data_IF_318225558222
#
_entry.id   IF_318225558222
#
_cell.length_a   1.000
_cell.length_b   1.000
_cell.length_c   1.000
_cell.angle_alpha   90.00
_cell.angle_beta   90.00
_cell.angle_gamma   90.00
#
_symmetry.space_group_name_H-M   'P 1'
#
loop_
_entity.id
_entity.type
_entity.pdbx_description
1 polymer ?
#
# COMPACT_ATOMS: atom_id res chain seq x y z
N UNK A 1 12.52 -15.93 -18.17
CA UNK A 1 12.31 -14.72 -17.11
C UNK A 1 10.96 -13.79 -16.53
N UNK A 2 10.53 -13.86 -15.59
CA UNK A 2 9.79 -13.11 -14.79
C UNK A 2 9.63 -11.82 -15.32
N UNK A 3 8.74 -11.28 -15.66
CA UNK A 3 8.69 -9.49 -16.00
C UNK A 3 7.91 -9.11 -15.06
N UNK A 4 8.63 -8.30 -13.98
CA UNK A 4 7.91 -7.30 -13.14
C UNK A 4 7.71 -6.02 -14.17
N UNK A 5 6.39 -5.86 -13.91
CA UNK A 5 5.76 -4.64 -14.97
C UNK A 5 5.65 -3.32 -14.11
N UNK A 6 5.79 -2.33 -14.04
CA UNK A 6 5.85 -1.38 -12.73
C UNK A 6 4.07 -1.14 -13.79
N UNK A 7 3.68 -0.58 -12.85
CA UNK A 7 1.81 -0.48 -12.80
C UNK A 7 1.78 0.96 -12.02
N UNK A 8 2.20 1.20 -10.95
CA UNK A 8 2.30 2.62 -10.56
C UNK A 8 3.60 3.13 -10.52
N UNK A 9 3.26 4.73 -10.19
CA UNK A 9 4.15 5.36 -9.40
C UNK A 9 3.66 6.18 -8.54
N UNK A 10 4.87 6.97 -7.60
CA UNK A 10 4.39 7.49 -6.45
C UNK A 10 5.29 8.23 -5.98
N UNK A 11 5.11 8.72 -4.41
CA UNK A 11 6.38 9.10 -3.40
C UNK A 11 6.76 8.09 -2.62
N UNK A 12 8.37 7.46 -2.60
CA UNK A 12 8.73 6.89 -1.85
C UNK A 12 8.86 7.16 -0.64
N UNK A 13 7.60 6.79 0.12
CA UNK A 13 7.04 7.29 1.28
C UNK A 13 8.00 6.53 2.71
N UNK A 14 7.97 4.89 3.05
CA UNK A 14 8.56 4.43 3.76
C UNK A 14 9.21 2.69 2.48
N UNK A 15 10.83 3.16 3.18
CA UNK A 15 11.50 2.16 2.28
C UNK A 15 11.09 0.45 2.83
N UNK A 16 11.51 -0.22 1.55
CA UNK A 16 11.65 -1.88 1.74
C UNK A 16 10.87 -2.35 0.77
N UNK A 17 10.70 -3.24 0.41
CA UNK A 17 10.14 -4.03 -1.00
C UNK A 17 9.72 -5.70 -0.31
N UNK A 18 8.54 -5.58 -0.47
CA UNK A 18 7.73 -6.77 -0.26
C UNK A 18 6.73 -7.02 -1.82
N UNK A 19 6.19 -8.25 -1.40
CA UNK A 19 4.93 -9.08 -2.42
C UNK A 19 3.95 -9.71 -0.97
N UNK A 20 3.01 -9.43 -1.60
CA UNK A 20 1.73 -9.51 -1.07
C UNK A 20 0.53 -9.27 -2.20
N UNK A 21 -0.57 -10.20 -1.82
CA UNK A 21 -2.10 -9.79 -2.30
C UNK A 21 -2.81 -8.24 -1.89
N UNK A 22 -3.00 -7.89 -2.78
CA UNK A 22 -3.64 -6.41 -3.05
C UNK A 22 -5.25 -6.92 -2.17
N UNK A 23 -5.18 -5.70 -1.08
CA UNK A 23 -6.56 -6.07 -0.50
C UNK A 23 -7.35 -3.84 -0.43
N UNK A 24 -8.21 -3.82 -1.36
CA UNK A 24 -8.21 -2.00 -1.13
C UNK A 24 -9.55 -1.78 -0.12
N UNK A 25 -9.20 -0.85 0.62
CA UNK A 25 -9.62 -0.56 1.52
C UNK A 25 -10.85 0.83 1.72
N UNK A 26 -11.62 0.68 1.87
CA UNK A 26 -12.46 1.71 1.71
C UNK A 26 -12.86 2.80 2.75
N UNK A 27 -12.57 1.80 4.19
CA UNK A 27 -13.30 2.21 5.45
C UNK A 27 -13.00 1.40 6.43
N UNK A 28 -13.34 1.89 7.92
CA UNK A 28 -12.87 0.49 9.28
C UNK A 28 -13.64 -0.49 8.66
N UNK A 29 -14.88 -0.83 8.05
CA UNK A 29 -15.75 -1.93 7.61
C UNK A 29 -14.68 -3.47 6.97
N UNK A 30 -14.17 -2.76 6.59
CA UNK A 30 -13.12 -3.34 5.79
C UNK A 30 -11.79 -4.34 6.89
N UNK A 31 -12.08 -4.15 8.04
CA UNK A 31 -11.56 -4.54 8.83
C UNK A 31 -11.32 -6.46 8.65
N UNK A 32 -12.39 -7.04 9.01
CA UNK A 32 -13.13 -8.52 8.92
C UNK A 32 -12.79 -8.88 7.30
N UNK A 33 -12.31 -8.38 6.84
CA UNK A 33 -11.46 -8.83 5.11
C UNK A 33 -10.11 -8.81 4.97
N UNK A 34 -9.30 -8.06 6.40
CA UNK A 34 -8.14 -7.40 5.72
C UNK A 34 -7.36 -8.99 7.00
N UNK A 35 -6.48 -9.35 6.05
CA UNK A 35 -5.28 -10.46 5.94
C UNK A 35 -3.86 -9.97 6.72
N UNK A 36 -3.25 -10.34 7.56
CA UNK A 36 -2.13 -10.21 7.86
C UNK A 36 -0.92 -10.54 6.30
N UNK A 37 -0.26 -9.74 6.03
CA UNK A 37 0.20 -9.77 4.82
C UNK A 37 -0.12 -9.45 3.80
N UNK A 38 -1.52 -9.00 3.67
CA UNK A 38 -2.21 -8.02 2.64
C UNK A 38 -1.17 -7.11 2.13
N UNK A 39 -1.53 -6.52 0.88
CA UNK A 39 -1.05 -5.05 0.90
C UNK A 39 -2.18 -3.78 1.01
N UNK A 40 -2.13 -3.59 1.74
CA UNK A 40 -3.37 -2.33 2.00
C UNK A 40 -3.50 -1.44 0.43
N UNK A 41 -4.28 -0.83 -0.17
CA UNK A 41 -4.48 0.28 -0.84
C UNK A 41 -5.65 0.62 -0.96
N UNK A 42 -5.57 2.09 -0.66
CA UNK A 42 -6.83 3.30 -0.18
C UNK A 42 -6.40 4.50 -0.53
N UNK A 43 -7.73 5.31 -1.02
CA UNK A 43 -7.64 6.54 -1.12
C UNK A 43 -6.63 7.17 -0.30
N UNK A 44 -6.74 7.47 0.93
CA UNK A 44 -5.84 7.64 1.58
C UNK A 44 -6.27 6.60 3.05
N UNK A 45 -5.63 6.76 4.19
CA UNK A 45 -5.59 6.12 5.56
C UNK A 45 -5.99 7.01 6.56
N UNK A 46 -6.43 6.81 7.42
CA UNK A 46 -6.73 7.70 8.49
C UNK A 46 -6.85 6.95 10.04
N UNK A 47 -6.60 7.31 11.17
CA UNK A 47 -6.53 6.76 12.37
C UNK A 47 -7.95 5.46 12.52
N UNK A 48 -8.71 5.70 11.91
CA UNK A 48 -9.75 4.24 12.36
C UNK A 48 -9.16 3.46 11.94
N UNK A 49 -8.09 3.55 10.79
CA UNK A 49 -8.05 2.11 9.92
C UNK A 49 -6.27 1.35 10.64
N UNK A 50 -5.69 1.95 11.63
CA UNK A 50 -4.54 1.76 12.18
C UNK A 50 -4.86 0.19 12.65
N UNK A 51 -5.69 -0.55 13.03
CA UNK A 51 -6.20 -1.98 13.20
C UNK A 51 -5.43 -2.87 11.77
N UNK A 52 -6.17 -2.12 10.87
CA UNK A 52 -5.50 -3.05 9.81
C UNK A 52 -3.81 -2.75 9.13
N UNK A 53 -3.83 -1.25 9.25
CA UNK A 53 -2.43 -1.08 8.84
C UNK A 53 -1.47 -1.53 10.01
N UNK A 54 -1.82 -2.05 10.81
CA UNK A 54 -0.72 -3.71 11.73
C UNK A 54 -0.49 -4.58 10.94
N UNK A 55 -1.41 -4.80 10.28
CA UNK A 55 -1.48 -6.56 9.67
C UNK A 55 -1.26 -6.08 8.08
N UNK A 56 -0.78 -4.66 7.60
CA UNK A 56 -0.81 -4.74 6.25
C UNK A 56 1.09 -5.39 5.83
N UNK A 57 1.25 -5.44 4.72
CA UNK A 57 2.74 -5.90 4.42
C UNK A 57 3.29 -4.52 4.05
N UNK A 58 2.47 -3.85 3.35
CA UNK A 58 2.93 -2.49 2.78
C UNK A 58 1.57 -1.74 2.61
N UNK A 59 1.80 -0.41 1.79
CA UNK A 59 0.34 0.34 2.21
C UNK A 59 0.66 1.10 0.93
N UNK A 60 -0.14 1.19 -0.35
CA UNK A 60 -0.15 2.21 -1.44
C UNK A 60 -1.31 3.34 -1.08
N UNK A 61 -0.91 4.44 -1.65
CA UNK A 61 -2.20 4.96 -1.69
C UNK A 61 -2.22 6.26 -2.53
N UNK A 62 -3.60 6.43 -3.18
CA UNK A 62 -4.04 7.21 -4.23
C UNK A 62 -3.48 8.93 -3.74
N UNK A 63 -3.46 9.20 -2.81
CA UNK A 63 -3.56 10.17 -2.42
C UNK A 63 -2.58 10.47 -0.72
N UNK A 64 -1.80 11.72 -0.41
CA UNK A 64 -0.40 11.83 0.40
C UNK A 64 0.36 12.51 0.12
N UNK A 65 1.53 12.74 1.02
CA UNK A 65 3.22 13.46 0.84
C UNK A 65 3.67 12.51 1.69
N UNK A 66 5.06 12.90 1.70
CA UNK A 66 6.07 12.49 3.24
C UNK A 66 5.04 12.42 4.44
N UNK A 67 4.78 13.58 4.71
CA UNK A 67 4.62 14.00 6.26
C UNK A 67 2.44 13.46 6.29
N UNK A 68 1.87 12.60 5.38
CA UNK A 68 0.55 12.18 5.67
C UNK A 68 0.47 10.95 6.65
N UNK A 69 -0.16 10.53 6.84
CA UNK A 69 -0.72 10.12 8.18
C UNK A 69 0.02 8.70 7.48
N UNK A 70 -0.51 7.68 6.18
CA UNK A 70 0.30 6.78 5.87
C UNK A 70 1.50 6.37 5.62
N UNK A 71 2.19 7.59 5.40
CA UNK A 71 3.98 7.61 5.28
C UNK A 71 4.08 7.50 6.74
N UNK A 72 3.77 8.45 7.95
CA UNK A 72 4.59 8.50 9.09
C UNK A 72 3.95 7.34 10.15
N UNK A 73 2.80 6.49 9.97
CA UNK A 73 2.30 5.09 10.52
C UNK A 73 3.65 4.33 9.80
N UNK A 74 3.40 3.60 8.72
CA UNK A 74 4.36 3.38 8.02
C UNK A 74 5.44 3.14 7.91
N UNK A 75 6.62 4.86 8.01
CA UNK A 75 7.69 4.49 8.94
C UNK A 75 7.63 3.89 10.47
N UNK A 76 6.68 3.99 10.98
CA UNK A 76 6.98 3.84 12.40
C UNK A 76 6.60 2.24 12.73
N UNK A 77 5.98 1.63 11.50
CA UNK A 77 5.70 0.24 11.51
C UNK A 77 6.64 -0.77 10.97
N UNK A 78 7.47 -0.02 9.81
CA UNK A 78 8.70 -0.58 9.50
C UNK A 78 8.92 -1.39 7.89
N UNK A 79 7.09 -0.28 7.45
CA UNK A 79 6.73 -1.36 5.81
C UNK A 79 7.00 -0.27 5.18
N UNK A 80 6.62 -1.22 3.90
CA UNK A 80 7.05 -0.28 2.86
C UNK A 80 5.64 0.76 2.56
N UNK A 81 5.63 1.85 1.79
CA UNK A 81 4.87 3.05 1.70
C UNK A 81 5.15 3.60 0.40
N UNK A 82 4.22 3.42 -0.45
CA UNK A 82 3.97 4.56 -1.28
C UNK A 82 2.72 5.46 -1.84
N UNK A 83 3.10 6.36 -1.75
CA UNK A 83 1.72 7.57 -1.58
C UNK A 83 1.68 7.90 -2.85
N UNK A 84 0.71 9.09 -3.25
CA UNK A 84 0.11 9.96 -4.38
C UNK A 84 0.99 8.87 -5.82
N UNK A 85 0.26 7.84 -5.58
CA UNK A 85 -0.31 7.19 -7.39
C UNK A 85 -0.94 7.69 -7.89
N UNK A 86 -1.83 8.33 -7.15
CA UNK A 86 -3.42 8.91 -7.95
C UNK A 86 -4.42 7.97 -8.35
N UNK A 87 -3.55 6.47 -8.81
CA UNK A 87 -4.92 5.74 -9.10
C UNK A 87 -4.83 4.48 -8.96
N UNK A 88 -3.92 4.33 -7.12
CA UNK A 88 -4.12 2.51 -6.69
C UNK A 88 -5.14 2.17 -6.91
N UNK A 89 -6.50 2.73 -6.26
CA UNK A 89 -7.51 2.06 -6.04
C UNK A 89 -8.15 2.03 -7.03
N UNK A 90 -7.81 2.54 -7.85
CA UNK A 90 -8.62 1.91 -9.76
C UNK A 90 -7.98 0.92 -10.25
N UNK A 91 -6.35 1.08 -10.79
CA UNK A 91 -6.21 -0.01 -10.79
C UNK A 91 -5.59 -1.22 -10.63
N UNK A 92 -5.65 -0.97 -9.52
CA UNK A 92 -5.41 -3.09 -7.93
C UNK A 92 -6.50 -2.87 -7.59
N UNK A 93 -7.10 -4.57 -7.55
CA UNK A 93 -8.17 -4.79 -7.34
C UNK A 93 -7.76 -6.04 -6.19
N UNK A 94 -8.47 -6.26 -5.56
CA UNK A 94 -8.69 -7.25 -4.85
C UNK A 94 -8.15 -8.69 -5.04
N UNK A 95 -7.17 -9.22 -4.38
CA UNK A 95 -6.76 -10.49 -4.52
C UNK A 95 -5.70 -10.67 -5.99
N UNK A 96 -5.40 -9.14 -6.42
CA UNK A 96 -4.29 -9.83 -7.13
C UNK A 96 -2.67 -9.42 -6.49
N UNK A 97 -1.92 -10.15 -6.69
CA UNK A 97 -0.68 -10.58 -5.93
C UNK A 97 0.52 -8.95 -7.13
N UNK A 98 0.94 -8.46 -5.83
CA UNK A 98 1.94 -7.08 -6.36
C UNK A 98 3.16 -7.00 -5.63
N UNK A 99 4.29 -6.33 -6.16
CA UNK A 99 5.72 -6.38 -5.59
C UNK A 99 5.57 -4.47 -4.98
N UNK A 100 5.50 -4.41 -3.92
CA UNK A 100 5.72 -2.87 -3.63
C UNK A 100 7.25 -2.54 -3.00
N UNK A 101 7.50 -1.71 -3.74
CA UNK A 101 9.09 -0.82 -3.68
C UNK A 101 8.71 0.51 -3.08
N UNK A 102 9.08 0.30 -1.56
CA UNK A 102 8.90 1.58 -1.40
C UNK A 102 10.33 2.46 -1.33
N UNK A 103 11.14 2.20 -1.80
CA UNK A 103 12.32 3.44 -1.59
C UNK A 103 12.69 3.41 -3.34
N UNK A 104 11.56 3.07 -4.13
CA UNK A 104 11.73 3.68 -5.19
C UNK A 104 10.63 4.04 -6.00
N UNK A 105 9.53 4.13 -5.16
CA UNK A 105 7.91 4.76 -5.10
C UNK A 105 7.32 3.49 -6.10
N UNK A 106 7.40 2.75 -6.51
CA UNK A 106 7.10 2.16 -7.63
C UNK A 106 6.30 0.69 -7.32
N UNK A 107 5.60 0.13 -7.87
CA UNK A 107 4.15 -0.60 -7.24
C UNK A 107 4.14 -1.53 -8.91
N UNK A 108 4.78 -3.20 -8.89
CA UNK A 108 5.07 -3.54 -9.99
C UNK A 108 3.70 -4.81 -9.77
N UNK A 109 3.46 -5.39 -10.63
CA UNK A 109 2.21 -6.89 -11.14
C UNK A 109 3.18 -8.05 -11.13
N UNK A 110 3.25 -8.68 -10.56
CA UNK A 110 4.01 -9.97 -10.42
C UNK A 110 3.41 -11.32 -10.82
#
# INVERSE_FOLDING_TARGET
MPKEKIILKGIAASNGVVEGIVRVVKGVKDVSNFQKGDILVAEITEPSMVIMMNKAAAIVTDKGGLTSHPAIVSRELGIPCVVATKTATQVLKDGIKIKVDGAKGEVYLI
#
